data_IF_996315010446
#
_entry.id   IF_996315010446
#
_cell.length_a   1.000
_cell.length_b   1.000
_cell.length_c   1.000
_cell.angle_alpha   90.00
_cell.angle_beta   90.00
_cell.angle_gamma   90.00
#
_symmetry.space_group_name_H-M   'P 1'
#
loop_
_entity.id
_entity.type
_entity.pdbx_description
1 polymer ?
#
# COMPACT_ATOMS: atom_id res chain seq x y z
N UNK A 1 9.67 3.87 -5.03
CA UNK A 1 10.64 4.36 -6.80
C UNK A 1 11.28 5.54 -6.29
N UNK A 2 11.99 5.38 -5.82
CA UNK A 2 13.33 6.56 -5.83
C UNK A 2 14.56 5.90 -4.99
N UNK A 3 16.15 6.56 -4.75
CA UNK A 3 17.04 6.09 -4.29
C UNK A 3 16.73 5.67 -2.82
N UNK A 4 16.97 4.28 -2.46
CA UNK A 4 16.81 4.01 -1.40
C UNK A 4 17.93 4.58 -0.43
N UNK A 5 17.81 5.31 0.72
CA UNK A 5 19.01 6.02 1.92
C UNK A 5 18.31 5.43 3.30
N UNK A 6 19.43 5.41 3.77
CA UNK A 6 19.91 5.01 5.33
C UNK A 6 18.00 5.05 6.09
N UNK A 7 17.77 6.23 6.08
CA UNK A 7 16.26 6.42 6.68
C UNK A 7 15.47 5.52 6.18
N UNK A 8 15.10 5.52 5.04
CA UNK A 8 13.88 4.31 4.10
C UNK A 8 14.86 2.85 5.25
N UNK A 9 16.03 2.01 5.36
CA UNK A 9 16.28 1.09 5.51
C UNK A 9 15.65 1.32 7.30
N UNK A 10 16.42 2.22 7.93
CA UNK A 10 16.44 2.19 9.13
C UNK A 10 14.61 2.41 9.65
N UNK A 11 13.95 3.08 9.13
CA UNK A 11 12.95 3.28 9.51
C UNK A 11 11.32 2.13 8.79
N UNK A 12 11.60 1.58 7.73
CA UNK A 12 10.94 0.50 7.45
C UNK A 12 11.56 -0.97 7.17
N UNK A 13 12.53 -0.98 6.05
CA UNK A 13 13.16 -2.28 5.55
C UNK A 13 14.00 -3.00 6.82
N UNK A 14 14.53 -2.48 7.46
CA UNK A 14 15.13 -3.61 8.75
C UNK A 14 13.28 -4.02 9.45
N UNK A 15 12.60 -3.30 9.75
CA UNK A 15 10.87 -3.52 10.56
C UNK A 15 10.63 -4.88 9.99
N UNK A 16 10.41 -4.57 8.54
CA UNK A 16 9.86 -5.48 7.36
C UNK A 16 10.86 -6.61 7.53
N UNK A 17 12.33 -7.11 7.67
CA UNK A 17 12.98 -8.06 7.74
C UNK A 17 12.59 -8.79 9.20
N UNK A 18 12.72 -7.81 10.23
CA UNK A 18 12.27 -8.40 11.73
C UNK A 18 11.17 -8.82 11.50
N UNK A 19 9.84 -8.49 10.90
CA UNK A 19 8.80 -9.09 11.17
C UNK A 19 8.40 -10.69 10.05
N UNK A 20 9.19 -10.18 9.09
CA UNK A 20 9.65 -11.77 8.12
C UNK A 20 10.41 -12.87 9.38
N UNK A 21 10.95 -12.53 9.89
CA UNK A 21 11.94 -13.32 10.49
C UNK A 21 11.04 -13.77 11.89
N UNK A 22 10.38 -13.39 12.13
CA UNK A 22 9.11 -13.46 13.35
C UNK A 22 7.94 -14.06 12.84
N UNK A 23 8.17 -14.40 12.03
CA UNK A 23 6.65 -15.45 11.51
C UNK A 23 6.42 -16.20 11.92
N UNK A 24 5.43 -16.40 12.78
CA UNK A 24 4.86 -17.76 13.27
C UNK A 24 4.52 -19.01 12.04
N UNK A 25 4.39 -19.81 12.18
CA UNK A 25 4.66 -21.29 10.91
C UNK A 25 2.62 -20.61 10.43
N UNK A 26 2.43 -20.86 9.24
CA UNK A 26 1.07 -20.51 8.96
C UNK A 26 1.28 -19.07 8.30
N UNK A 27 1.78 -17.98 8.83
CA UNK A 27 1.56 -16.79 8.46
C UNK A 27 2.43 -16.80 7.67
N UNK A 28 2.62 -15.76 6.67
CA UNK A 28 3.15 -15.19 5.39
C UNK A 28 3.17 -13.69 5.44
N UNK A 29 4.50 -13.13 4.82
CA UNK A 29 4.93 -11.67 4.26
C UNK A 29 4.53 -11.55 2.94
N UNK A 30 4.01 -10.53 2.52
CA UNK A 30 3.49 -9.75 1.19
C UNK A 30 4.48 -9.01 1.07
N UNK A 31 5.23 -8.47 0.31
CA UNK A 31 5.85 -6.79 -0.23
C UNK A 31 5.99 -7.25 -1.32
N UNK A 32 5.57 -5.87 -1.94
CA UNK A 32 5.27 -5.74 -3.73
C UNK A 32 5.88 -4.44 -3.79
N UNK A 33 6.29 -4.07 -5.18
CA UNK A 33 6.90 -2.74 -5.84
C UNK A 33 5.42 -1.99 -6.09
N UNK A 34 5.59 -0.63 -5.85
CA UNK A 34 4.27 -0.25 -6.09
C UNK A 34 4.30 0.82 -7.61
N UNK A 35 5.08 0.21 -8.24
CA UNK A 35 4.76 0.73 -9.05
C UNK A 35 3.50 1.69 -10.30
N UNK A 36 2.11 0.53 -9.64
CA UNK A 36 0.82 1.47 -10.60
C UNK A 36 0.71 2.68 -9.45
N UNK A 37 1.43 2.84 -8.33
CA UNK A 37 1.17 3.84 -6.67
C UNK A 37 2.11 5.01 -7.82
N UNK A 38 3.22 4.66 -8.81
CA UNK A 38 4.60 5.55 -8.77
C UNK A 38 3.96 6.37 -10.53
N UNK A 39 2.94 5.75 -11.08
CA UNK A 39 2.66 6.27 -12.05
C UNK A 39 1.17 7.34 -11.67
N UNK A 40 0.89 7.90 -10.66
CA UNK A 40 0.27 8.70 -9.98
C UNK A 40 1.06 9.86 -10.05
N UNK A 41 2.03 10.16 -10.55
CA UNK A 41 2.96 11.31 -10.21
C UNK A 41 3.66 10.81 -11.81
N UNK A 42 4.26 12.48 -12.71
CA UNK A 42 4.92 12.42 -13.32
C UNK A 42 6.21 11.50 -13.24
N UNK A 43 6.37 10.84 -14.59
CA UNK A 43 7.55 9.61 -14.53
C UNK A 43 7.70 9.62 -16.30
N UNK A 44 8.95 8.95 -16.16
CA UNK A 44 10.21 8.47 -17.82
C UNK A 44 9.59 7.10 -17.49
N UNK A 45 8.82 6.15 -18.44
CA UNK A 45 8.77 4.93 -17.97
C UNK A 45 10.21 4.24 -18.06
N UNK A 46 11.07 4.42 -18.94
CA UNK A 46 12.31 3.63 -18.68
C UNK A 46 13.04 3.87 -17.67
N UNK A 47 12.54 4.53 -16.63
CA UNK A 47 13.63 5.26 -15.52
C UNK A 47 12.93 4.39 -14.27
N UNK A 48 11.51 4.32 -14.15
CA UNK A 48 10.45 3.67 -13.67
C UNK A 48 10.70 1.99 -13.90
N UNK A 49 10.96 1.51 -14.62
CA UNK A 49 11.00 -0.10 -15.07
C UNK A 49 12.58 -0.31 -14.40
N UNK A 50 13.72 1.24 -14.89
CA UNK A 50 15.23 0.03 -14.20
C UNK A 50 14.89 0.55 -12.40
N UNK A 51 14.22 1.28 -11.65
CA UNK A 51 13.95 1.85 -10.56
C UNK A 51 13.29 0.64 -10.02
N UNK A 52 12.15 0.10 -10.31
CA UNK A 52 11.69 -1.30 -9.87
C UNK A 52 12.83 -2.16 -9.74
N UNK A 53 13.33 -2.60 -11.01
CA UNK A 53 14.37 -3.29 -10.40
C UNK A 53 15.61 -3.47 -9.81
N UNK A 54 15.86 -1.93 -9.56
CA UNK A 54 17.04 -1.65 -8.56
C UNK A 54 16.33 -2.02 -7.02
N UNK A 55 15.28 -1.54 -6.79
CA UNK A 55 14.29 -1.20 -5.25
C UNK A 55 13.86 -3.02 -5.18
N UNK A 56 13.78 -3.82 -6.03
CA UNK A 56 13.82 -5.46 -5.80
C UNK A 56 15.20 -5.91 -5.27
N UNK A 57 16.15 -5.40 -6.04
CA UNK A 57 17.74 -6.28 -5.67
C UNK A 57 18.13 -5.76 -4.09
N UNK A 58 17.61 -4.15 -3.45
CA UNK A 58 18.12 -3.77 -2.89
C UNK A 58 17.00 -4.10 -1.79
N UNK A 59 15.78 -4.29 -2.02
CA UNK A 59 14.90 -5.35 -0.91
C UNK A 59 15.80 -6.70 -0.44
N UNK A 60 16.09 -7.29 -1.74
CA UNK A 60 16.48 -8.75 -1.16
C UNK A 60 18.17 -8.64 -0.44
N UNK A 61 18.79 -7.49 -1.09
CA UNK A 61 20.10 -6.98 -0.15
C UNK A 61 20.00 -6.36 1.33
N UNK A 62 18.92 -6.42 1.31
CA UNK A 62 18.63 -5.64 2.69
C UNK A 62 17.90 -6.65 3.79
N UNK A 63 17.64 -8.11 3.14
CA UNK A 63 17.35 -9.23 3.86
C UNK A 63 15.94 -9.54 3.80
N UNK A 64 15.21 -9.38 3.01
CA UNK A 64 13.91 -9.81 2.69
C UNK A 64 14.15 -10.86 1.80
N UNK A 65 13.70 -12.16 2.28
CA UNK A 65 13.97 -13.45 1.75
C UNK A 65 12.66 -14.22 0.86
N UNK A 66 12.81 -13.95 0.07
CA UNK A 66 11.85 -14.61 -1.17
C UNK A 66 11.65 -16.24 -1.16
N UNK A 67 12.06 -17.03 -0.46
CA UNK A 67 12.35 -17.99 -0.13
C UNK A 67 10.99 -18.51 0.87
N UNK A 68 11.01 -17.67 1.93
CA UNK A 68 10.30 -17.04 3.38
C UNK A 68 9.21 -16.40 2.99
N UNK A 69 8.98 -15.38 2.23
CA UNK A 69 8.00 -13.94 2.03
C UNK A 69 7.57 -13.89 0.34
N UNK A 70 6.51 -13.56 -0.21
CA UNK A 70 6.11 -12.90 -1.69
C UNK A 70 6.88 -11.71 -1.42
N UNK A 71 7.53 -11.99 -2.12
CA UNK A 71 8.04 -10.13 -3.02
C UNK A 71 7.93 -10.32 -4.67
N UNK A 72 6.90 -9.32 -5.08
CA UNK A 72 6.49 -8.95 -6.36
C UNK A 72 6.24 -7.65 -6.93
N UNK A 73 5.91 -7.56 -8.08
CA UNK A 73 5.65 -6.55 -8.48
C UNK A 73 4.41 -6.15 -8.75
N UNK A 74 3.83 -4.53 -8.20
CA UNK A 74 2.55 -4.81 -7.98
C UNK A 74 1.59 -4.77 -9.79
N UNK A 75 2.48 -4.56 -10.78
CA UNK A 75 1.41 -4.53 -11.73
C UNK A 75 1.51 -5.48 -12.21
N UNK A 76 2.27 -6.60 -12.19
CA UNK A 76 2.38 -8.02 -12.87
C UNK A 76 0.72 -8.82 -12.44
N UNK A 77 0.66 -8.49 -11.01
CA UNK A 77 -0.92 -8.44 -10.81
C UNK A 77 -2.06 -7.20 -10.84
N UNK A 78 -2.71 -7.51 -12.17
CA UNK A 78 -3.88 -7.05 -12.67
C UNK A 78 -5.00 -6.59 -11.58
N UNK A 79 -5.57 -7.72 -10.61
CA UNK A 79 -6.38 -7.83 -9.63
C UNK A 79 -5.88 -6.58 -8.87
N UNK A 80 -5.66 -5.93 -8.70
CA UNK A 80 -5.37 -5.04 -8.05
C UNK A 80 -5.82 -3.45 -8.75
N UNK A 81 -5.69 -3.65 -9.80
CA UNK A 81 -6.23 -2.24 -10.34
C UNK A 81 -7.94 -2.10 -10.79
N UNK A 82 -8.35 -3.60 -10.91
CA UNK A 82 -9.40 -4.23 -11.45
C UNK A 82 -10.30 -4.24 -10.20
N UNK A 83 -9.48 -4.47 -8.54
CA UNK A 83 -10.50 -4.44 -7.32
C UNK A 83 -10.59 -3.17 -7.02
N UNK A 84 -9.21 -2.27 -7.33
CA UNK A 84 -9.56 -0.66 -7.30
C UNK A 84 -10.29 0.18 -7.84
N UNK A 85 -10.87 -0.74 -9.25
CA UNK A 85 -12.19 -0.01 -9.98
C UNK A 85 -13.03 -0.70 -9.03
N UNK A 86 -13.43 -1.72 -8.91
CA UNK A 86 -14.85 -1.85 -8.49
C UNK A 86 -14.70 -1.06 -7.06
N UNK A 87 -14.23 -0.89 -6.46
CA UNK A 87 -14.39 -0.19 -4.77
C UNK A 87 -14.26 1.05 -5.20
N UNK A 88 -14.11 1.61 -5.82
CA UNK A 88 -14.35 3.16 -6.42
C UNK A 88 -15.59 3.10 -6.08
N UNK A 89 -16.84 2.02 -6.62
CA UNK A 89 -18.25 2.33 -6.85
C UNK A 89 -18.77 2.46 -4.83
N UNK A 90 -17.39 1.76 -3.96
CA UNK A 90 -18.12 1.80 -2.39
C UNK A 90 -17.29 2.80 -2.42
N UNK A 91 -16.21 3.76 -2.48
CA UNK A 91 -15.74 4.96 -1.64
C UNK A 91 -16.46 5.93 -1.75
N UNK A 92 -16.08 6.68 -0.97
CA UNK A 92 -16.68 8.01 -0.87
C UNK A 92 -15.80 9.39 -1.42
N UNK A 93 -16.32 10.11 -2.36
CA UNK A 93 -15.76 11.33 -2.60
C UNK A 93 -15.58 12.39 -0.98
N UNK A 94 -16.23 12.20 -0.43
CA UNK A 94 -16.10 12.89 0.94
C UNK A 94 -15.02 12.48 1.96
N UNK A 95 -14.72 11.07 1.64
CA UNK A 95 -13.52 10.35 2.23
C UNK A 95 -11.80 10.74 1.43
N UNK A 96 -11.99 10.77 0.51
CA UNK A 96 -11.19 11.55 -0.66
C UNK A 96 -10.46 12.63 -0.09
N UNK A 97 -11.67 13.69 -0.29
CA UNK A 97 -11.54 15.00 -0.37
C UNK A 97 -10.72 15.26 1.91
N UNK A 98 -10.92 14.43 2.07
CA UNK A 98 -9.77 14.68 3.73
C UNK A 98 -8.80 13.88 3.69
N UNK A 99 -8.35 13.51 2.97
CA UNK A 99 -6.62 13.06 2.45
C UNK A 99 -6.29 14.17 2.45
N UNK A 100 -5.10 14.04 3.49
CA UNK A 100 -3.97 15.22 3.97
C UNK A 100 -3.44 15.03 2.44
N UNK A 101 -2.45 14.09 2.31
CA UNK A 101 -1.54 14.08 1.28
C UNK A 101 -1.78 14.23 -0.36
N UNK A 102 -3.26 13.92 -0.63
CA UNK A 102 -3.52 14.54 -1.89
C UNK A 102 -3.64 16.24 -1.86
N UNK A 103 -3.61 16.41 -0.80
CA UNK A 103 -3.84 18.31 -0.61
C UNK A 103 -2.22 18.88 -0.39
N UNK A 104 -1.47 18.07 0.03
CA UNK A 104 0.02 18.13 0.39
C UNK A 104 0.70 18.18 -0.80
N UNK A 105 0.23 17.51 -1.98
CA UNK A 105 1.04 16.56 -3.33
C UNK A 105 0.53 17.29 -4.59
N UNK A 106 -0.88 18.31 -4.54
CA UNK A 106 -1.62 18.79 -5.33
C UNK A 106 -0.91 20.43 -5.63
N UNK A 107 -0.53 20.60 -4.37
CA UNK A 107 -0.38 21.66 -4.06
C UNK A 107 -1.48 23.03 -4.49
N UNK A 108 -0.75 24.05 -4.82
CA UNK A 108 -2.15 25.25 -5.24
C UNK A 108 -2.99 24.82 -6.64
N UNK A 109 -2.16 23.78 -7.48
CA UNK A 109 -2.61 23.44 -9.01
C UNK A 109 -3.14 22.06 -8.46
N UNK A 110 -4.89 21.95 -8.13
CA UNK A 110 -5.52 20.79 -7.78
C UNK A 110 -6.33 20.36 -9.22
N UNK A 111 -6.33 21.14 -10.09
CA UNK A 111 -6.99 21.11 -11.24
C UNK A 111 -6.06 20.51 -12.13
N UNK A 112 -4.76 20.64 -12.30
CA UNK A 112 -3.66 19.72 -13.10
C UNK A 112 -3.10 18.32 -12.15
N UNK A 113 -4.00 18.38 -11.02
CA UNK A 113 -3.65 17.12 -10.66
C UNK A 113 -4.05 15.51 -11.18
N UNK A 114 -3.67 14.59 -11.75
CA UNK A 114 -3.81 13.47 -12.23
C UNK A 114 -4.78 13.02 -11.28
N UNK A 115 -6.21 12.14 -12.02
CA UNK A 115 -7.25 11.59 -11.41
C UNK A 115 -6.57 10.39 -10.31
N UNK A 116 -5.32 9.68 -11.10
CA UNK A 116 -4.70 8.72 -10.21
C UNK A 116 -4.07 9.30 -8.69
N UNK A 117 -3.65 10.68 -8.96
CA UNK A 117 -3.24 11.58 -7.53
C UNK A 117 -4.53 11.70 -6.50
N UNK A 118 -5.69 11.46 -7.12
CA UNK A 118 -6.68 11.36 -6.24
C UNK A 118 -7.49 10.31 -5.62
N UNK A 119 -7.29 9.16 -6.22
CA UNK A 119 -7.60 8.13 -5.99
C UNK A 119 -6.80 6.63 -5.44
N UNK A 120 -5.24 7.32 -5.62
CA UNK A 120 -4.77 6.05 -5.33
C UNK A 120 -4.86 5.66 -3.63
N UNK A 121 -5.31 6.30 -2.61
CA UNK A 121 -5.82 5.92 -1.60
C UNK A 121 -6.74 4.46 -1.52
N UNK A 122 -7.57 4.31 -2.64
CA UNK A 122 -8.77 3.52 -2.85
C UNK A 122 -7.63 1.76 -3.72
N UNK A 123 -6.91 2.32 -4.90
CA UNK A 123 -5.52 1.39 -4.94
C UNK A 123 -5.03 0.84 -3.78
N UNK A 124 -4.58 1.73 -2.84
CA UNK A 124 -3.91 1.12 -1.39
C UNK A 124 -4.98 0.32 -0.57
N UNK A 125 -6.05 0.32 -0.85
CA UNK A 125 -7.07 -0.15 -0.29
C UNK A 125 -7.51 -1.55 -0.96
N UNK A 126 -7.35 -1.25 -2.15
CA UNK A 126 -7.12 -3.00 -3.04
C UNK A 126 -6.33 -3.59 -2.76
N UNK A 127 -4.43 -3.06 -2.82
CA UNK A 127 -3.66 -3.89 -2.49
C UNK A 127 -3.79 -4.49 -1.56
N UNK A 128 -4.15 -4.00 0.37
CA UNK A 128 -4.45 -5.06 1.48
C UNK A 128 -5.56 -5.73 0.73
N UNK A 129 -6.67 -5.68 0.83
CA UNK A 129 -7.76 -6.61 0.74
C UNK A 129 -7.89 -7.34 -0.14
N UNK A 130 -7.23 -7.25 -1.47
CA UNK A 130 -7.03 -7.96 -2.27
C UNK A 130 -6.57 -9.52 -1.68
N UNK A 131 -5.48 -9.52 -0.67
CA UNK A 131 -4.97 -10.21 -0.23
C UNK A 131 -5.55 -10.93 1.42
N UNK A 132 -6.56 -10.65 1.54
CA UNK A 132 -7.28 -10.77 2.58
C UNK A 132 -6.44 -9.93 4.32
N UNK A 133 -5.10 -9.35 3.86
CA UNK A 133 -4.49 -8.96 4.90
C UNK A 133 -5.00 -8.83 6.09
N UNK A 134 -4.42 -9.46 7.14
CA UNK A 134 -5.02 -9.27 8.80
C UNK A 134 -4.48 -8.38 9.65
N UNK A 135 -3.08 -7.68 8.92
CA UNK A 135 -2.37 -6.86 9.60
C UNK A 135 -1.27 -5.88 8.65
N UNK A 136 -1.14 -4.73 8.70
CA UNK A 136 -0.41 -4.06 7.82
C UNK A 136 0.65 -3.11 8.57
N UNK A 137 2.05 -3.14 8.31
CA UNK A 137 2.97 -2.43 8.52
C UNK A 137 3.20 -0.92 8.14
N UNK A 138 2.47 0.15 8.78
CA UNK A 138 2.46 1.63 8.47
C UNK A 138 2.89 2.49 9.17
N UNK A 139 3.49 3.60 8.76
CA UNK A 139 4.25 4.58 9.42
C UNK A 139 2.92 5.26 10.13
N UNK A 140 2.92 6.35 11.09
CA UNK A 140 1.73 7.10 10.99
C UNK A 140 1.23 8.40 10.10
N UNK A 141 2.14 8.36 9.14
CA UNK A 141 2.06 9.23 7.83
C UNK A 141 0.76 8.41 7.10
N UNK A 142 0.39 6.82 7.22
CA UNK A 142 -0.08 6.04 6.47
C UNK A 142 -0.94 5.69 7.07
N UNK A 143 -1.26 5.76 8.10
CA UNK A 143 -2.70 5.16 8.94
C UNK A 143 -4.29 5.74 8.92
N UNK A 144 -3.87 6.75 7.96
CA UNK A 144 -5.32 7.72 7.51
C UNK A 144 -5.86 6.25 6.09
N UNK A 145 -4.32 5.87 5.47
CA UNK A 145 -4.45 5.43 4.21
C UNK A 145 -5.50 3.86 4.55
N UNK A 146 -4.91 3.25 6.01
CA UNK A 146 -5.04 2.24 6.28
C UNK A 146 -7.11 2.41 7.01
N UNK A 147 -6.89 3.15 7.51
CA UNK A 147 -8.15 3.96 8.39
C UNK A 147 -9.22 3.63 7.47
N UNK A 148 -8.81 4.14 6.02
CA UNK A 148 -9.67 4.29 4.71
C UNK A 148 -9.86 2.68 4.20
N UNK A 149 -8.85 2.19 4.12
CA UNK A 149 -9.38 1.01 3.84
C UNK A 149 -10.40 -0.35 4.34
N UNK A 150 -10.19 0.14 6.00
CA UNK A 150 -11.16 -0.45 6.45
C UNK A 150 -12.38 0.11 6.43
N UNK A 151 -12.58 1.58 6.45
CA UNK A 151 -13.99 2.14 6.10
C UNK A 151 -14.61 1.41 4.64
N UNK A 152 -13.87 1.99 3.79
CA UNK A 152 -13.99 0.47 2.64
C UNK A 152 -14.39 -0.72 2.13
N UNK A 153 -13.46 -1.40 3.15
CA UNK A 153 -14.12 -2.85 3.90
C UNK A 153 -15.26 -2.87 4.28
N UNK A 154 -15.90 -2.31 5.23
CA UNK A 154 -17.11 -2.25 6.49
C UNK A 154 -18.19 -2.24 5.38
N UNK A 155 -17.47 -0.62 4.41
CA UNK A 155 -18.84 -0.68 3.82
C UNK A 155 -19.26 -1.72 2.66
N UNK A 156 -18.20 -2.08 1.77
CA UNK A 156 -18.52 -3.15 1.17
C UNK A 156 -18.98 -4.31 1.57
N UNK A 157 -18.88 -4.69 2.61
CA UNK A 157 -19.55 -5.76 3.59
C UNK A 157 -20.79 -5.69 4.24
N UNK A 158 -21.06 -4.13 4.63
CA UNK A 158 -22.38 -4.02 4.78
C UNK A 158 -23.35 -3.98 3.53
N UNK A 159 -22.24 -3.10 2.56
CA UNK A 159 -23.93 -3.24 1.29
C UNK A 159 -24.11 -4.43 0.56
N UNK A 160 -22.96 -5.57 0.85
CA UNK A 160 -23.16 -6.39 -0.54
C UNK A 160 -22.72 -7.82 0.17
N UNK A 161 -22.34 -7.93 1.30
CA UNK A 161 -22.36 -9.66 2.24
C UNK A 161 -23.38 -9.55 2.92
N UNK A 162 -23.76 -10.96 3.25
CA UNK A 162 -24.28 -11.03 4.40
C UNK A 162 -23.73 -11.10 5.72
N UNK A 163 -24.47 -10.96 6.87
CA UNK A 163 -23.60 -10.37 8.60
C UNK A 163 -22.44 -11.92 8.61
N UNK A 164 -22.70 -12.80 8.36
CA UNK A 164 -22.20 -13.90 8.69
C UNK A 164 -21.04 -14.72 7.64
N UNK A 165 -20.92 -13.83 6.70
CA UNK A 165 -20.32 -13.94 5.67
C UNK A 165 -19.63 -12.54 4.65
N UNK A 166 -18.36 -12.11 5.65
CA UNK A 166 -18.15 -10.90 4.78
C UNK A 166 -17.33 -11.08 4.15
N UNK A 167 -16.78 -10.14 2.67
CA UNK A 167 -15.92 -10.52 1.80
C UNK A 167 -14.51 -10.27 2.21
N UNK A 168 -14.59 -8.70 2.87
CA UNK A 168 -12.99 -8.60 3.06
C UNK A 168 -12.94 -8.01 4.52
N UNK A 169 -11.64 -8.70 4.93
CA UNK A 169 -11.13 -8.58 6.33
C UNK A 169 -10.94 -7.34 6.79
N UNK A 170 -10.88 -6.75 7.80
CA UNK A 170 -10.73 -5.64 7.92
C UNK A 170 -9.13 -5.82 8.88
N UNK A 171 -8.30 -5.14 7.97
CA UNK A 171 -6.70 -4.73 8.56
C UNK A 171 -6.55 -4.05 9.57
N UNK A 172 -5.16 -4.67 10.74
CA UNK A 172 -4.76 -3.97 11.56
C UNK A 172 -3.67 -3.04 11.56
N UNK A 173 -3.32 -1.90 11.91
CA UNK A 173 -2.28 -1.50 11.70
C UNK A 173 -1.05 -2.05 12.91
N UNK A 174 0.01 -2.32 12.36
CA UNK A 174 0.88 -2.53 13.01
C UNK A 174 2.22 -1.45 13.13
N UNK A 175 2.21 -0.29 14.13
CA UNK A 175 2.90 0.54 13.88
C UNK A 175 4.43 0.67 14.71
N UNK A 176 5.00 0.13 14.11
CA UNK A 176 6.49 -0.14 14.67
C UNK A 176 7.22 1.21 15.67
N UNK A 177 7.32 0.44 17.01
CA UNK A 177 8.06 1.48 17.94
C UNK A 177 9.01 2.82 17.73
N UNK A 178 9.65 2.42 16.64
CA UNK A 178 11.08 3.04 16.15
C UNK A 178 10.63 3.81 14.68
N UNK A 179 8.96 3.88 14.17
CA UNK A 179 8.49 4.62 13.17
C UNK A 179 8.46 6.07 13.96
N UNK A 180 9.06 6.89 14.66
CA UNK A 180 9.05 7.81 15.59
C UNK A 180 10.56 8.30 14.93
N UNK A 181 9.95 9.05 13.96
CA UNK A 181 10.88 10.55 13.51
C UNK A 181 12.11 10.48 13.45
N UNK A 182 12.42 9.89 12.54
CA UNK A 182 14.06 10.45 12.20
C UNK A 182 13.79 12.23 11.63
#
# INVERSE_FOLDING_TARGET
TGNLHLGNYLGAIRNWVRMQDAMDEGSQCLFFLADLHAISMPHVPAELNAATLEMAAALVACGIDPDRSILFNQAQVPAHAELQWLLNGTARMGWLNRMTQFKDKSGKNREGASVALFTYPVLQAADVLLYQATHVPVGEDQKQHLELARDIAQKFNNDFCAEDAPVFTLPDPIIPPEAARI
#
